data_IF_617896055768
#
_entry.id   IF_617896055768
#
_cell.length_a   1.000
_cell.length_b   1.000
_cell.length_c   1.000
_cell.angle_alpha   90.00
_cell.angle_beta   90.00
_cell.angle_gamma   90.00
#
_symmetry.space_group_name_H-M   'P 1'
#
loop_
_entity.id
_entity.type
_entity.pdbx_description
1 polymer ?
#
# COMPACT_ATOMS: atom_id res chain seq x y z
N UNK A 1 52.65 -51.58 26.87
CA UNK A 1 52.27 -50.27 27.59
C UNK A 1 51.24 -49.73 26.34
N UNK A 2 50.58 -49.96 26.33
CA UNK A 2 50.04 -49.14 25.20
C UNK A 2 49.03 -47.58 25.37
N UNK A 3 49.50 -46.68 25.43
CA UNK A 3 48.95 -45.42 25.50
C UNK A 3 47.61 -45.26 24.44
N UNK A 4 46.40 -45.36 24.79
CA UNK A 4 45.43 -44.63 23.85
C UNK A 4 45.18 -43.10 23.56
N UNK A 5 45.51 -42.79 22.62
CA UNK A 5 44.95 -41.45 22.73
C UNK A 5 43.89 -41.57 21.81
N UNK A 6 43.02 -40.87 22.92
CA UNK A 6 41.28 -40.53 22.57
C UNK A 6 41.48 -39.00 21.81
N UNK A 7 41.22 -39.44 20.63
CA UNK A 7 41.13 -37.93 20.08
C UNK A 7 39.77 -37.32 20.01
N UNK A 8 39.48 -36.28 20.35
CA UNK A 8 37.93 -35.52 20.81
C UNK A 8 37.62 -34.84 19.37
N UNK A 9 36.90 -34.97 18.71
CA UNK A 9 36.17 -34.77 17.07
C UNK A 9 35.28 -33.42 17.83
N UNK A 10 35.91 -32.52 18.19
CA UNK A 10 35.01 -31.21 18.07
C UNK A 10 33.98 -31.12 16.91
N UNK A 11 33.03 -31.53 16.58
CA UNK A 11 32.15 -31.11 15.84
C UNK A 11 31.64 -29.70 15.94
N UNK A 12 31.94 -28.92 15.23
CA UNK A 12 31.24 -27.06 15.20
C UNK A 12 30.43 -27.44 14.08
N UNK A 13 29.24 -27.28 14.71
CA UNK A 13 28.00 -26.65 14.26
C UNK A 13 27.75 -25.31 13.96
N UNK A 14 28.19 -25.41 12.53
CA UNK A 14 27.94 -23.98 12.01
C UNK A 14 26.63 -23.62 12.02
N UNK A 15 26.22 -22.99 12.77
CA UNK A 15 24.16 -22.76 12.90
C UNK A 15 24.75 -21.41 11.70
N UNK A 16 23.98 -21.88 10.51
CA UNK A 16 23.82 -20.30 9.70
C UNK A 16 22.28 -20.49 9.70
N UNK A 17 22.06 -18.89 10.30
CA UNK A 17 20.89 -18.29 10.68
C UNK A 17 20.14 -18.02 9.17
N UNK A 18 19.78 -18.72 8.69
CA UNK A 18 18.72 -18.48 7.28
C UNK A 18 17.88 -16.80 8.02
N UNK A 19 18.76 -15.66 7.78
CA UNK A 19 18.07 -14.33 7.63
C UNK A 19 16.90 -14.34 6.53
N UNK A 20 15.55 -14.86 6.82
CA UNK A 20 14.66 -14.88 5.83
C UNK A 20 14.08 -12.90 5.60
N UNK A 21 14.36 -12.63 5.14
CA UNK A 21 14.34 -10.81 5.07
C UNK A 21 13.10 -10.92 3.93
N UNK A 22 11.73 -11.04 3.89
CA UNK A 22 10.43 -10.77 3.55
C UNK A 22 10.62 -10.04 3.05
N UNK A 23 11.23 -9.61 1.64
CA UNK A 23 11.28 -8.48 0.57
C UNK A 23 9.51 -8.72 0.40
N UNK A 24 9.00 -7.81 0.96
CA UNK A 24 7.72 -7.56 0.40
C UNK A 24 7.33 -6.74 -0.94
N UNK A 25 7.24 -8.00 -1.63
CA UNK A 25 6.81 -7.64 -3.28
C UNK A 25 6.27 -6.19 -3.92
N UNK A 26 6.96 -6.13 -4.33
CA UNK A 26 6.79 -4.55 -5.17
C UNK A 26 5.02 -4.63 -5.60
N UNK A 27 4.54 -3.91 -4.83
CA UNK A 27 2.67 -3.68 -5.52
C UNK A 27 2.98 -3.23 -6.97
N UNK A 28 2.81 -3.54 -7.96
CA UNK A 28 2.65 -3.31 -9.58
C UNK A 28 0.98 -3.52 -10.26
N UNK A 29 0.14 -2.29 -10.63
CA UNK A 29 -0.68 -2.13 -11.37
C UNK A 29 -0.66 -3.00 -12.58
N UNK A 30 -1.72 -3.35 -13.04
CA UNK A 30 -1.43 -3.78 -14.34
C UNK A 30 -1.68 -2.16 -15.44
N UNK A 31 -1.25 -2.19 -16.45
CA UNK A 31 -1.37 -1.10 -17.97
C UNK A 31 -3.27 -1.01 -18.08
N UNK A 32 -3.90 -2.07 -17.84
CA UNK A 32 -5.36 -1.75 -18.08
C UNK A 32 -5.91 -1.22 -16.84
N UNK A 33 -5.62 -1.10 -15.53
CA UNK A 33 -6.11 -0.41 -14.62
C UNK A 33 -5.40 0.96 -14.54
N UNK A 34 -3.55 1.52 -15.03
CA UNK A 34 -3.21 2.49 -15.40
C UNK A 34 -4.36 3.52 -16.82
N UNK A 35 -4.84 3.01 -17.39
CA UNK A 35 -4.99 3.73 -18.54
C UNK A 35 -6.48 4.09 -18.50
N UNK A 36 -7.28 3.77 -17.20
CA UNK A 36 -8.70 4.04 -17.18
C UNK A 36 -8.77 5.56 -17.01
N UNK A 37 -9.56 6.23 -18.00
CA UNK A 37 -9.65 7.64 -17.54
C UNK A 37 -10.78 8.13 -16.33
N UNK A 38 -10.64 8.79 -15.67
CA UNK A 38 -11.47 9.11 -14.50
C UNK A 38 -12.41 9.94 -14.65
N UNK A 39 -13.68 9.63 -14.90
CA UNK A 39 -14.39 10.57 -14.63
C UNK A 39 -14.93 11.73 -13.45
N UNK A 40 -14.73 12.98 -13.31
CA UNK A 40 -14.56 14.14 -12.80
C UNK A 40 -15.68 14.28 -11.72
N UNK A 41 -17.10 14.23 -12.38
CA UNK A 41 -18.31 14.72 -11.64
C UNK A 41 -18.83 13.20 -11.31
N UNK A 42 -18.53 11.62 -11.60
CA UNK A 42 -18.48 10.69 -10.83
C UNK A 42 -17.38 10.54 -9.45
N UNK A 43 -16.21 11.17 -9.97
CA UNK A 43 -15.63 11.23 -8.29
C UNK A 43 -16.20 12.46 -7.52
N UNK A 44 -16.60 13.74 -7.85
CA UNK A 44 -16.86 14.14 -7.26
C UNK A 44 -18.35 13.52 -6.07
N UNK A 45 -19.17 13.37 -7.07
CA UNK A 45 -20.41 12.21 -6.16
C UNK A 45 -19.92 11.11 -5.26
N UNK A 46 -18.73 10.62 -5.51
CA UNK A 46 -18.08 9.64 -4.66
C UNK A 46 -17.40 10.15 -3.52
N UNK A 47 -17.40 11.31 -3.69
CA UNK A 47 -16.15 12.00 -2.67
C UNK A 47 -16.26 12.37 -1.47
N UNK A 48 -17.60 12.78 -0.97
CA UNK A 48 -18.08 13.10 -0.23
C UNK A 48 -18.04 12.26 1.26
N UNK A 49 -17.81 11.07 1.25
CA UNK A 49 -17.35 9.96 2.04
C UNK A 49 -16.01 10.38 2.29
N UNK A 50 -14.95 10.40 1.43
CA UNK A 50 -13.68 10.64 1.60
C UNK A 50 -13.28 12.21 2.44
N UNK A 51 -13.87 13.04 2.02
CA UNK A 51 -13.95 14.22 2.56
C UNK A 51 -14.59 14.70 3.90
N UNK A 52 -15.01 13.85 4.59
CA UNK A 52 -15.46 13.41 6.17
C UNK A 52 -14.06 13.63 6.92
N UNK A 53 -13.32 13.02 6.39
CA UNK A 53 -11.76 12.35 7.19
C UNK A 53 -10.94 13.13 6.28
N UNK A 54 -10.79 13.02 5.15
CA UNK A 54 -9.37 14.04 4.08
C UNK A 54 -10.23 15.57 3.92
N UNK A 55 -10.22 16.01 5.24
CA UNK A 55 -10.04 17.67 4.60
C UNK A 55 -9.26 18.37 3.88
N UNK A 56 -9.65 19.65 3.57
CA UNK A 56 -9.08 20.27 2.65
C UNK A 56 -8.21 20.99 3.07
N UNK A 57 -8.69 21.43 4.73
CA UNK A 57 -7.41 22.51 5.15
C UNK A 57 -6.81 22.08 6.42
N UNK A 58 -6.62 20.32 6.19
CA UNK A 58 -5.41 19.67 6.97
C UNK A 58 -5.66 19.79 8.45
N UNK A 59 -7.11 20.15 8.54
CA UNK A 59 -7.74 20.45 10.09
C UNK A 59 -7.44 18.90 10.99
N UNK A 60 -7.92 17.23 10.64
CA UNK A 60 -7.82 16.67 10.81
C UNK A 60 -6.63 15.80 11.30
N UNK A 61 -5.98 16.04 12.80
CA UNK A 61 -4.31 15.17 12.51
C UNK A 61 -4.10 13.81 12.34
N UNK A 62 -3.31 13.30 11.92
CA UNK A 62 -3.02 12.09 11.10
C UNK A 62 -3.36 11.68 9.89
N UNK A 63 -4.67 12.21 9.38
CA UNK A 63 -4.91 12.21 8.37
C UNK A 63 -4.79 12.87 7.36
N UNK A 64 -3.99 12.78 6.21
CA UNK A 64 -3.66 13.81 5.23
C UNK A 64 -4.80 14.05 4.11
N UNK A 65 -4.63 15.57 3.89
CA UNK A 65 -4.98 16.50 2.80
C UNK A 65 -4.46 15.92 1.79
N UNK A 66 -5.57 15.37 0.67
CA UNK A 66 -5.29 14.59 -0.58
C UNK A 66 -5.23 15.31 -1.67
N UNK A 67 -6.25 16.88 -1.90
CA UNK A 67 -6.47 17.92 -3.03
C UNK A 67 -5.29 18.13 -3.44
N UNK A 68 -5.39 18.22 -4.85
CA UNK A 68 -4.15 18.42 -5.74
C UNK A 68 -3.14 17.44 -5.48
N UNK A 69 -3.22 16.44 -5.22
CA UNK A 69 -2.33 15.09 -5.59
C UNK A 69 -2.15 15.06 -7.09
N UNK A 70 -1.01 13.98 -7.34
CA UNK A 70 -1.27 12.97 -8.79
C UNK A 70 -2.02 12.33 -8.47
N UNK A 71 -2.72 11.92 -10.02
CA UNK A 71 -3.75 11.01 -10.12
C UNK A 71 -3.07 9.89 -9.93
N UNK A 72 -1.60 9.47 -10.39
CA UNK A 72 -1.33 8.31 -9.99
C UNK A 72 -1.14 7.62 -8.70
N UNK A 73 -0.45 8.50 -7.77
CA UNK A 73 -0.54 8.37 -6.37
C UNK A 73 -1.68 7.94 -6.00
N UNK A 74 -2.68 9.04 -5.83
CA UNK A 74 -4.14 8.44 -5.33
C UNK A 74 -4.52 7.41 -5.83
N UNK A 75 -4.27 6.79 -7.48
CA UNK A 75 -4.34 5.69 -7.94
C UNK A 75 -3.99 4.25 -7.15
N UNK A 76 -2.37 4.48 -7.22
CA UNK A 76 -1.80 3.31 -6.42
C UNK A 76 -1.87 3.31 -4.91
N UNK A 77 -2.32 4.13 -3.77
CA UNK A 77 -2.52 4.23 -2.32
C UNK A 77 -3.95 3.35 -2.28
N UNK A 78 -4.39 3.88 -3.22
CA UNK A 78 -6.50 3.32 -2.90
C UNK A 78 -5.93 1.68 -3.53
N UNK A 79 -5.63 1.53 -4.29
CA UNK A 79 -5.09 0.34 -4.73
C UNK A 79 -4.69 -1.04 -3.54
N UNK A 80 -3.31 -0.14 -3.21
CA UNK A 80 -2.40 -0.92 -2.16
C UNK A 80 -3.54 -0.87 -0.94
N UNK A 81 -4.46 0.42 -0.36
CA UNK A 81 -5.40 -0.71 0.59
C UNK A 81 -5.99 -1.46 0.17
N UNK A 82 -7.02 -1.62 -0.85
CA UNK A 82 -7.70 -2.25 -1.48
C UNK A 82 -7.25 -3.83 -1.06
N UNK A 83 -5.72 -3.85 -2.07
CA UNK A 83 -5.01 -5.42 -1.60
C UNK A 83 -4.17 -5.58 -0.65
N UNK A 84 -4.44 -4.81 0.95
CA UNK A 84 -4.24 -5.01 1.80
C UNK A 84 -2.39 -4.48 1.59
N UNK A 85 -2.24 -4.13 0.69
CA UNK A 85 -0.55 -3.97 0.74
C UNK A 85 -0.01 -2.36 1.31
N UNK A 86 -0.99 -1.59 1.68
CA UNK A 86 -0.52 -0.76 2.80
C UNK A 86 -1.64 -0.44 3.94
N UNK A 87 -0.71 -0.51 5.26
CA UNK A 87 -1.71 -0.90 6.51
C UNK A 87 -2.64 0.18 6.73
N UNK A 88 -3.24 0.14 6.95
CA UNK A 88 -4.24 1.36 7.81
C UNK A 88 -5.98 0.91 7.70
N UNK A 89 -6.67 0.18 8.85
CA UNK A 89 -7.52 -0.57 8.78
C UNK A 89 -8.97 0.42 7.81
N UNK A 90 -9.05 1.47 8.43
CA UNK A 90 -10.17 2.46 8.07
C UNK A 90 -9.67 2.43 6.21
N UNK A 91 -8.61 2.80 5.65
CA UNK A 91 -8.72 2.71 4.16
C UNK A 91 -9.12 1.66 3.97
N UNK A 92 -8.11 0.49 4.26
CA UNK A 92 -8.38 -0.61 3.50
C UNK A 92 -9.86 -1.34 3.53
N UNK A 93 -11.08 -1.14 4.67
CA UNK A 93 -12.08 -1.12 4.36
C UNK A 93 -12.91 0.27 3.28
N UNK A 94 -12.40 1.50 3.39
CA UNK A 94 -12.84 2.27 2.51
C UNK A 94 -12.74 1.92 1.37
N UNK A 95 -11.20 1.47 1.03
CA UNK A 95 -11.35 1.19 -0.43
C UNK A 95 -11.34 -0.22 -0.96
N UNK A 96 -11.67 -1.01 -0.04
CA UNK A 96 -11.97 -2.45 -0.44
C UNK A 96 -13.60 -2.39 -1.62
N UNK A 97 -14.75 -1.78 -0.72
CA UNK A 97 -15.45 -1.41 -1.80
C UNK A 97 -15.31 -0.31 -3.21
N UNK A 98 -14.20 -0.37 -3.28
CA UNK A 98 -14.70 0.16 -4.93
C UNK A 98 -13.87 -0.54 -5.93
N UNK A 99 -14.57 -0.01 -6.87
CA UNK A 99 -13.77 -0.52 -8.29
C UNK A 99 -12.86 0.02 -8.76
N UNK A 100 -12.25 -0.46 -10.00
CA UNK A 100 -11.26 0.22 -10.80
C UNK A 100 -11.65 1.82 -11.63
N UNK A 101 -12.84 1.41 -11.98
CA UNK A 101 -13.18 2.89 -12.16
C UNK A 101 -13.68 4.30 -11.14
N UNK A 102 -13.97 3.88 -10.28
CA UNK A 102 -14.43 4.33 -9.09
C UNK A 102 -12.97 5.55 -8.97
N UNK A 103 -12.29 4.34 -8.33
CA UNK A 103 -10.27 4.45 -8.15
C UNK A 103 -10.27 5.48 -8.91
N UNK A 104 -10.35 5.62 -10.23
CA UNK A 104 -9.87 6.54 -11.19
C UNK A 104 -10.50 7.68 -11.16
N UNK A 105 -12.05 7.44 -10.53
CA UNK A 105 -12.72 8.93 -10.81
C UNK A 105 -12.80 9.17 -9.55
N UNK A 106 -12.52 9.14 -8.95
CA UNK A 106 -12.13 9.86 -7.23
C UNK A 106 -10.83 10.49 -7.56
N UNK A 107 -10.16 9.54 -7.72
CA UNK A 107 -8.42 10.27 -8.18
C UNK A 107 -8.07 11.03 -8.89
N UNK A 108 -9.27 11.73 -10.33
CA UNK A 108 -9.25 12.34 -11.14
C UNK A 108 -10.06 13.29 -10.68
N UNK A 109 -11.27 13.50 -9.96
CA UNK A 109 -11.46 14.66 -8.89
C UNK A 109 -10.49 15.09 -8.01
N UNK A 110 -9.98 14.77 -7.17
CA UNK A 110 -9.23 14.91 -5.81
C UNK A 110 -7.83 15.69 -6.75
N UNK A 111 -7.30 15.24 -7.97
CA UNK A 111 -6.17 15.85 -8.21
C UNK A 111 -6.38 16.58 -8.85
N UNK A 112 -7.88 17.33 -9.26
CA UNK A 112 -8.14 18.46 -10.16
C UNK A 112 -8.75 19.81 -8.98
N UNK A 113 -8.60 19.45 -7.40
CA UNK A 113 -8.64 20.31 -6.51
C UNK A 113 -7.02 20.83 -5.66
N UNK A 114 -7.83 22.30 -5.72
CA UNK A 114 -6.11 23.19 -5.42
C UNK A 114 -6.18 23.00 -3.94
#
# INVERSE_FOLDING_TARGET
MYIKVLGIVLSVFLSTSVNSEVTKEKFILSPSILEIEGDIAYGEYLASDCQTCHRADNSNEGIPGINGREIIEIVYALHEYKNKYRENQVMQMMAGGLGDEEIAALASYFASLQ
#
